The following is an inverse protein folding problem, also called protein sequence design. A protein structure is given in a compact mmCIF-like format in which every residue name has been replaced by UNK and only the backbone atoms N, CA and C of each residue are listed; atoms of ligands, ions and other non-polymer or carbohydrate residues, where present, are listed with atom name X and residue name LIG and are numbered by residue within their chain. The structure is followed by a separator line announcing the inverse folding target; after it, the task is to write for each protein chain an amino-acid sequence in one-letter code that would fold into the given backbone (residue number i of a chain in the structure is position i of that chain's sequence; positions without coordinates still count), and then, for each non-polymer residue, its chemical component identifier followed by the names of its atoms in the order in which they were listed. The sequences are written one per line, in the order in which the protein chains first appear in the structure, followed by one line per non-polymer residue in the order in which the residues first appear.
data_IF_123757282453
#
_entry.id   IF_123757282453
#
_cell.length_a   1.000
_cell.length_b   1.000
_cell.length_c   1.000
_cell.angle_alpha   90.00
_cell.angle_beta   90.00
_cell.angle_gamma   90.00
#
_symmetry.space_group_name_H-M   'P 1'
#
loop_
_entity.id
_entity.type
_entity.pdbx_description
1 polymer ?
#
# COMPACT_ATOMS: atom_id res chain seq x y z
N UNK A 1 14.03 -11.83 -35.71
CA UNK A 1 12.75 -10.64 -36.02
C UNK A 1 12.30 -10.99 -34.37
N UNK A 2 12.79 -11.19 -33.18
CA UNK A 2 11.87 -11.47 -31.77
C UNK A 2 11.58 -10.51 -31.02
N UNK A 3 11.99 -8.61 -31.53
CA UNK A 3 12.17 -7.81 -30.38
C UNK A 3 10.36 -6.85 -30.90
N UNK A 4 9.91 -7.10 -31.50
CA UNK A 4 8.86 -6.71 -31.26
C UNK A 4 7.23 -7.20 -30.90
N UNK A 5 7.64 -8.44 -30.95
CA UNK A 5 6.02 -9.08 -30.08
C UNK A 5 6.59 -8.91 -28.77
N UNK A 6 7.87 -8.79 -28.67
CA UNK A 6 8.20 -8.49 -26.64
C UNK A 6 7.98 -7.23 -26.30
N UNK A 7 7.67 -6.11 -27.33
CA UNK A 7 7.67 -4.67 -26.93
C UNK A 7 5.78 -4.57 -26.33
N UNK A 8 6.18 -4.04 -25.12
CA UNK A 8 5.01 -3.58 -23.97
C UNK A 8 4.06 -2.92 -24.94
N UNK A 9 3.06 -2.87 -25.14
CA UNK A 9 1.90 -2.09 -25.90
C UNK A 9 1.43 -0.86 -25.03
N UNK A 10 1.49 -0.06 -25.04
CA UNK A 10 0.28 1.04 -24.49
C UNK A 10 -1.25 1.37 -25.30
N UNK A 11 -2.13 0.39 -24.36
CA UNK A 11 -3.47 1.18 -25.32
C UNK A 11 -4.21 2.20 -25.16
N UNK A 12 -3.77 2.91 -23.94
CA UNK A 12 -4.15 4.71 -23.91
C UNK A 12 -3.32 5.53 -23.11
N UNK A 13 -2.96 7.03 -23.14
CA UNK A 13 -3.00 7.60 -22.48
C UNK A 13 -3.90 7.97 -21.69
N UNK A 14 -4.34 8.06 -20.25
CA UNK A 14 -5.23 8.64 -19.74
C UNK A 14 -5.05 10.44 -19.33
N UNK A 15 -6.09 10.89 -19.50
CA UNK A 15 -5.80 12.48 -19.26
C UNK A 15 -5.10 12.98 -18.36
N UNK A 16 -4.93 12.10 -17.26
CA UNK A 16 -4.00 11.79 -16.17
C UNK A 16 -2.40 11.75 -16.40
N UNK A 17 -1.93 11.44 -17.94
CA UNK A 17 -1.04 11.24 -18.20
C UNK A 17 -0.29 9.61 -17.87
N UNK A 18 -1.36 8.87 -17.47
CA UNK A 18 -0.94 8.13 -16.86
C UNK A 18 -0.94 6.60 -18.05
N UNK A 19 0.06 5.89 -18.24
CA UNK A 19 -0.24 4.66 -19.45
C UNK A 19 -0.64 3.88 -19.22
N UNK A 20 -1.75 3.40 -19.73
CA UNK A 20 -2.81 1.71 -19.27
C UNK A 20 -1.91 1.03 -20.69
N UNK A 21 -1.32 -0.35 -20.07
CA UNK A 21 -0.80 -1.03 -20.93
C UNK A 21 -1.95 -2.25 -21.19
N UNK A 22 -1.26 -2.51 -22.16
CA UNK A 22 -2.06 -4.02 -23.30
C UNK A 22 -2.18 -5.13 -21.88
N UNK A 23 -3.13 -5.77 -21.40
CA UNK A 23 -3.07 -6.85 -20.74
C UNK A 23 -2.03 -7.98 -20.95
N UNK A 24 -2.14 -8.29 -22.16
CA UNK A 24 -1.77 -9.33 -23.25
C UNK A 24 -0.17 -8.97 -23.15
N UNK A 25 0.58 -8.08 -23.58
CA UNK A 25 1.62 -7.78 -23.20
C UNK A 25 2.30 -7.76 -22.17
N UNK A 26 1.67 -7.08 -20.98
CA UNK A 26 1.87 -6.98 -19.39
C UNK A 26 2.07 -8.50 -18.92
N UNK A 27 1.14 -9.46 -19.60
CA UNK A 27 1.07 -10.78 -19.11
C UNK A 27 2.49 -11.29 -19.12
N UNK A 28 3.06 -11.27 -20.79
CA UNK A 28 4.03 -12.05 -21.46
C UNK A 28 5.47 -11.41 -20.80
N UNK A 29 5.25 -10.06 -20.57
CA UNK A 29 6.38 -9.32 -19.94
C UNK A 29 6.73 -10.01 -18.38
N UNK A 30 5.24 -10.09 -17.40
CA UNK A 30 5.48 -10.38 -16.23
C UNK A 30 6.02 -12.18 -16.23
N UNK A 31 5.33 -13.04 -17.68
CA UNK A 31 5.81 -14.26 -17.36
C UNK A 31 7.24 -14.45 -17.65
N UNK A 32 7.95 -13.70 -18.23
CA UNK A 32 9.37 -13.45 -18.49
C UNK A 32 10.09 -12.92 -17.40
N UNK A 33 9.67 -12.26 -16.57
CA UNK A 33 10.34 -11.88 -15.44
C UNK A 33 10.18 -13.17 -14.07
N UNK A 34 9.45 -14.36 -14.74
CA UNK A 34 9.47 -15.25 -13.48
C UNK A 34 10.55 -16.26 -14.10
N UNK A 35 10.87 -16.20 -14.72
CA UNK A 35 12.18 -17.16 -15.00
C UNK A 35 13.31 -17.14 -14.18
N UNK A 36 13.73 -18.02 -13.89
CA UNK A 36 15.00 -18.17 -12.73
C UNK A 36 16.63 -17.85 -13.77
N UNK A 37 17.02 -16.45 -12.83
CA UNK A 37 18.38 -15.44 -13.40
C UNK A 37 17.74 -15.04 -14.47
N UNK A 38 16.52 -14.29 -14.60
CA UNK A 38 15.72 -13.15 -15.34
C UNK A 38 16.44 -11.76 -14.47
N UNK A 39 17.24 -11.01 -14.92
CA UNK A 39 17.29 -9.43 -14.36
C UNK A 39 15.63 -8.75 -14.41
N UNK A 40 14.86 -8.77 -13.51
CA UNK A 40 13.65 -7.71 -13.47
C UNK A 40 13.88 -5.84 -14.23
N UNK A 41 15.39 -5.71 -13.59
CA UNK A 41 15.72 -4.47 -14.20
C UNK A 41 16.04 -4.58 -15.76
N UNK A 42 16.98 -5.33 -16.01
CA UNK A 42 17.69 -5.62 -17.17
C UNK A 42 16.37 -5.39 -18.33
N UNK A 43 15.16 -6.46 -17.45
CA UNK A 43 14.10 -6.30 -18.81
C UNK A 43 13.45 -5.13 -18.68
N UNK A 44 13.45 -4.42 -17.74
CA UNK A 44 12.53 -2.98 -17.77
C UNK A 44 13.47 -2.04 -18.45
N UNK A 45 14.64 -2.35 -18.62
CA UNK A 45 15.25 -1.04 -19.46
C UNK A 45 15.25 -1.48 -20.95
N UNK A 46 15.00 -2.63 -21.44
CA UNK A 46 15.19 -3.27 -22.48
C UNK A 46 13.53 -2.89 -23.34
N UNK A 47 12.80 -2.65 -22.51
CA UNK A 47 11.02 -2.06 -22.75
C UNK A 47 11.05 -1.20 -22.16
N UNK A 48 12.12 -0.14 -21.95
CA UNK A 48 11.69 1.35 -22.27
C UNK A 48 10.93 1.63 -20.63
N UNK A 49 10.36 0.56 -19.78
CA UNK A 49 9.80 0.88 -18.23
C UNK A 49 10.49 1.29 -17.55
N UNK A 50 9.61 1.88 -16.18
CA UNK A 50 10.07 1.64 -14.77
C UNK A 50 10.63 0.25 -14.41
N UNK A 51 11.35 0.13 -13.30
CA UNK A 51 11.73 -1.31 -12.98
C UNK A 51 10.38 -1.57 -11.66
N UNK A 52 10.83 -0.27 -11.03
CA UNK A 52 9.63 -0.57 -9.86
C UNK A 52 7.96 -0.53 -10.17
N UNK A 53 7.83 -0.05 -11.82
CA UNK A 53 6.23 -0.79 -11.87
C UNK A 53 6.58 -2.02 -12.49
N UNK A 54 7.38 -2.70 -13.19
CA UNK A 54 7.43 -4.21 -13.59
C UNK A 54 7.88 -4.81 -11.72
N UNK A 55 8.22 -4.93 -10.96
CA UNK A 55 8.34 -5.15 -9.56
C UNK A 55 6.96 -5.92 -9.02
N UNK A 56 6.04 -4.24 -9.22
CA UNK A 56 4.82 -4.25 -8.66
C UNK A 56 3.88 -4.64 -9.33
N UNK A 57 3.82 -5.83 -10.40
CA UNK A 57 3.59 -6.05 -11.23
C UNK A 57 3.48 -7.57 -10.86
N UNK A 58 4.78 -8.09 -10.91
CA UNK A 58 5.18 -9.22 -10.79
C UNK A 58 5.04 -9.88 -9.27
N UNK A 59 4.88 -9.19 -8.36
CA UNK A 59 4.36 -9.12 -7.03
C UNK A 59 3.00 -9.46 -7.23
N UNK A 60 1.84 -8.98 -7.71
CA UNK A 60 0.57 -8.89 -8.19
C UNK A 60 0.00 -10.23 -8.75
N UNK A 61 0.89 -10.18 -9.89
CA UNK A 61 1.12 -11.99 -10.05
C UNK A 61 1.25 -12.97 -9.17
N UNK A 62 2.32 -12.98 -8.46
CA UNK A 62 2.05 -13.98 -7.44
C UNK A 62 1.44 -13.63 -6.53
N UNK A 63 1.20 -13.18 -6.19
CA UNK A 63 -0.40 -12.72 -5.24
C UNK A 63 -1.63 -13.33 -5.75
N UNK A 64 -1.83 -13.07 -7.08
CA UNK A 64 -2.85 -13.85 -7.77
C UNK A 64 -2.93 -14.96 -8.52
N UNK A 65 -1.80 -15.95 -8.39
CA UNK A 65 -1.31 -17.42 -9.03
C UNK A 65 -2.22 -18.25 -8.09
N UNK A 66 -2.32 -19.56 -8.24
CA UNK A 66 -2.94 -20.76 -7.70
C UNK A 66 -1.96 -20.79 -5.89
N UNK A 67 -1.66 -20.78 -4.75
CA UNK A 67 -0.85 -20.90 -3.79
C UNK A 67 0.24 -21.44 -4.17
N UNK A 68 0.93 -20.46 -4.56
CA UNK A 68 2.56 -21.37 -4.83
C UNK A 68 3.10 -22.51 -3.53
N UNK A 69 2.88 -23.39 -3.45
CA UNK A 69 3.03 -24.14 -2.00
C UNK A 69 4.55 -23.67 -2.11
N UNK A 70 4.33 -22.73 -0.60
CA UNK A 70 6.15 -22.42 -0.28
C UNK A 70 6.82 -23.30 -0.28
N UNK A 71 7.89 -23.15 -0.59
CA UNK A 71 9.01 -23.91 -0.05
C UNK A 71 9.10 -23.56 0.96
N UNK A 72 8.86 -24.51 1.81
CA UNK A 72 9.03 -24.66 3.29
C UNK A 72 10.42 -24.20 3.77
N UNK A 73 10.57 -23.02 4.14
CA UNK A 73 11.65 -22.43 4.65
C UNK A 73 13.03 -23.17 5.37
N UNK A 74 13.77 -24.53 4.82
CA UNK A 74 14.04 -25.14 5.08
C UNK A 74 15.18 -25.10 6.26
N UNK A 75 14.63 -24.24 7.38
CA UNK A 75 15.35 -24.57 8.40
C UNK A 75 15.59 -26.07 8.42
N UNK A 76 16.91 -25.88 8.35
CA UNK A 76 17.63 -27.55 9.66
C UNK A 76 17.82 -26.97 10.47
N UNK A 77 17.30 -27.66 11.57
CA UNK A 77 17.50 -27.32 13.19
C UNK A 77 19.19 -27.92 13.52
N UNK A 78 19.92 -27.54 13.13
CA UNK A 78 21.19 -27.38 13.88
C UNK A 78 21.60 -27.97 14.94
N UNK A 79 21.12 -29.51 15.84
CA UNK A 79 21.50 -30.19 17.07
C UNK A 79 22.43 -29.40 17.67
N UNK A 80 22.86 -28.36 18.40
CA UNK A 80 24.24 -28.55 19.04
C UNK A 80 24.05 -30.30 19.97
N UNK A 81 25.37 -31.26 19.90
CA UNK A 81 25.16 -31.92 20.65
C UNK A 81 26.47 -31.86 21.64
N UNK A 82 26.26 -31.25 22.85
CA UNK A 82 27.06 -30.54 23.86
C UNK A 82 26.39 -31.20 25.13
N UNK A 83 26.78 -32.36 25.62
CA UNK A 83 26.09 -32.90 27.30
C UNK A 83 26.47 -31.84 28.56
N UNK A 84 25.38 -32.11 28.99
CA UNK A 84 25.31 -32.35 30.42
C UNK A 84 25.79 -31.03 31.28
N UNK A 85 25.05 -29.93 32.09
CA UNK A 85 24.36 -29.76 33.50
C UNK A 85 24.44 -28.44 33.71
N UNK A 86 22.96 -27.93 34.62
CA UNK A 86 22.82 -26.62 34.87
C UNK A 86 23.01 -25.43 35.99
N UNK A 87 23.36 -24.90 35.50
CA UNK A 87 23.65 -23.98 36.42
C UNK A 87 23.31 -22.39 35.76
N UNK A 88 21.83 -21.65 36.21
CA UNK A 88 21.92 -21.15 37.86
C UNK A 88 22.07 -20.05 38.22
N UNK A 89 20.78 -18.99 37.90
CA UNK A 89 20.96 -18.01 38.34
C UNK A 89 19.97 -16.89 37.69
N UNK A 90 18.99 -17.12 38.91
CA UNK A 90 17.71 -16.37 38.61
C UNK A 90 17.74 -14.54 38.33
N UNK A 91 17.09 -14.06 37.73
CA UNK A 91 16.62 -12.70 38.33
C UNK A 91 15.06 -12.35 37.40
N UNK A 92 13.77 -12.63 38.27
CA UNK A 92 12.89 -11.94 38.77
C UNK A 92 11.77 -11.19 37.77
N UNK A 93 10.78 -12.02 37.80
CA UNK A 93 9.35 -11.40 36.90
C UNK A 93 8.99 -10.04 38.08
N UNK A 94 8.26 -9.46 37.56
CA UNK A 94 7.43 -8.86 38.20
C UNK A 94 6.15 -7.59 37.28
N UNK A 95 4.66 -8.57 37.48
CA UNK A 95 3.77 -7.96 36.80
C UNK A 95 2.55 -7.33 38.13
N UNK A 96 2.37 -6.31 38.04
CA UNK A 96 1.18 -5.72 39.16
C UNK A 96 0.20 -5.22 37.59
N UNK A 97 -0.94 -5.92 38.05
CA UNK A 97 -2.08 -5.42 37.40
C UNK A 97 -2.69 -4.61 38.63
N UNK A 98 -3.31 -3.64 38.38
CA UNK A 98 -4.29 -3.27 39.27
C UNK A 98 -5.19 -1.83 38.48
N UNK A 99 -7.08 -2.39 39.15
CA UNK A 99 -8.31 -1.93 38.20
C UNK A 99 -8.75 -0.82 38.80
N UNK A 100 -9.48 0.14 38.14
CA UNK A 100 -10.73 1.07 38.24
C UNK A 100 -10.50 1.92 39.41
N UNK A 101 -10.54 3.38 39.36
CA UNK A 101 -11.87 3.78 40.18
C UNK A 101 -12.31 5.37 39.23
N UNK A 102 -13.48 5.02 38.84
CA UNK A 102 -14.46 6.10 38.37
C UNK A 102 -14.81 7.25 39.79
N UNK A 103 -14.21 8.62 39.36
CA UNK A 103 -15.83 9.13 39.54
C UNK A 103 -16.33 10.52 39.02
N UNK A 104 -17.28 10.84 38.87
CA UNK A 104 -18.16 12.21 38.98
C UNK A 104 -17.46 13.72 37.76
N UNK A 105 -18.25 13.87 37.15
CA UNK A 105 -19.52 14.30 36.60
C UNK A 105 -19.10 16.02 36.52
N UNK A 106 -19.43 16.65 35.23
CA UNK A 106 -19.85 17.89 35.56
C UNK A 106 -20.39 17.88 33.68
N UNK A 107 -21.68 17.65 33.53
CA UNK A 107 -22.66 17.73 32.24
C UNK A 107 -22.89 19.14 31.57
N UNK A 108 -22.58 19.34 30.42
CA UNK A 108 -22.63 20.52 29.80
C UNK A 108 -22.66 20.44 28.11
N UNK A 109 -24.24 20.26 27.49
CA UNK A 109 -25.23 20.75 26.44
C UNK A 109 -24.24 20.46 25.30
N UNK A 110 -24.76 19.59 25.04
CA UNK A 110 -25.16 19.55 22.99
C UNK A 110 -23.92 19.73 22.14
N UNK A 111 -23.92 18.51 20.86
CA UNK A 111 -23.95 18.74 19.75
C UNK A 111 -23.26 17.33 19.55
N UNK A 112 -23.27 16.27 18.66
CA UNK A 112 -22.45 15.43 18.03
C UNK A 112 -21.43 15.88 17.24
N UNK A 113 -20.08 16.09 18.05
CA UNK A 113 -18.81 16.97 17.32
C UNK A 113 -18.34 15.95 16.43
N UNK A 114 -19.33 15.15 15.38
CA UNK A 114 -18.50 14.09 14.84
C UNK A 114 -17.90 14.99 13.66
N UNK A 115 -16.46 15.15 13.84
CA UNK A 115 -15.46 15.59 12.85
C UNK A 115 -16.10 15.48 11.98
N UNK A 116 -16.78 16.61 10.64
CA UNK A 116 -17.13 16.43 9.27
C UNK A 116 -16.00 16.50 8.34
N UNK A 117 -15.99 15.24 7.83
CA UNK A 117 -14.80 15.23 7.17
C UNK A 117 -15.32 15.03 5.36
N UNK A 118 -15.08 16.39 4.38
CA UNK A 118 -15.28 16.47 3.33
C UNK A 118 -13.97 16.32 2.31
N UNK A 119 -14.45 14.74 1.12
CA UNK A 119 -13.21 15.12 0.26
C UNK A 119 -13.98 15.04 -1.58
N UNK A 120 -13.04 15.44 -1.92
CA UNK A 120 -13.37 15.65 -3.65
C UNK A 120 -12.01 15.41 -4.32
N UNK A 121 -12.13 14.91 -5.44
CA UNK A 121 -11.44 14.01 -6.59
C UNK A 121 -11.39 14.89 -7.61
N UNK A 122 -10.05 15.81 -7.96
CA UNK A 122 -10.36 17.03 -9.08
C UNK A 122 -9.84 16.21 -10.22
N UNK A 123 -10.52 16.58 -11.57
CA UNK A 123 -10.31 16.05 -12.73
C UNK A 123 -8.82 15.93 -13.54
N UNK A 124 -7.88 16.58 -12.49
CA UNK A 124 -6.08 15.85 -12.60
C UNK A 124 -5.90 14.87 -11.46
N UNK A 125 -6.83 14.42 -10.72
CA UNK A 125 -6.81 13.42 -10.15
C UNK A 125 -6.64 13.70 -8.85
N UNK A 126 -6.22 14.76 -8.66
CA UNK A 126 -5.77 15.72 -7.22
C UNK A 126 -7.03 15.35 -5.79
N UNK A 127 -6.72 14.98 -4.95
CA UNK A 127 -7.58 14.54 -3.94
C UNK A 127 -7.75 15.44 -2.78
N UNK A 128 -8.49 16.56 -2.87
CA UNK A 128 -8.89 17.62 -1.68
C UNK A 128 -9.56 16.58 -0.68
N UNK A 129 -8.73 16.84 0.36
CA UNK A 129 -9.47 16.42 2.11
C UNK A 129 -9.71 17.55 2.90
N UNK A 130 -10.92 17.95 3.61
CA UNK A 130 -11.30 18.68 4.54
C UNK A 130 -11.51 18.10 5.46
N UNK A 131 -11.38 18.61 6.71
CA UNK A 131 -11.83 18.13 8.24
C UNK A 131 -11.95 19.32 9.09
N UNK A 132 -13.35 19.44 9.31
CA UNK A 132 -13.89 20.64 10.00
C UNK A 132 -14.62 20.04 11.31
N UNK A 133 -14.48 20.26 12.35
CA UNK A 133 -15.29 19.94 13.80
C UNK A 133 -17.16 21.32 13.70
N UNK A 134 -16.60 21.79 13.33
CA UNK A 134 -17.67 23.43 12.87
C UNK A 134 -18.67 23.09 11.52
N UNK A 135 -19.96 22.87 11.55
CA UNK A 135 -19.99 22.53 10.06
C UNK A 135 -20.66 24.64 9.33
N UNK A 136 -20.90 25.18 10.58
CA UNK A 136 -20.57 26.42 9.77
C UNK A 136 -19.69 27.09 8.96
N UNK A 137 -18.29 26.45 9.80
CA UNK A 137 -16.76 27.13 9.26
C UNK A 137 -16.52 26.34 7.77
N UNK A 138 -17.48 25.10 7.84
CA UNK A 138 -17.40 24.55 7.09
C UNK A 138 -17.88 25.00 5.60
N UNK A 139 -19.31 25.02 5.60
CA UNK A 139 -20.46 26.13 5.10
C UNK A 139 -19.60 26.99 4.12
N UNK A 140 -19.26 28.16 5.08
CA UNK A 140 -18.64 29.48 4.72
C UNK A 140 -17.55 29.01 3.66
N UNK A 141 -16.32 28.05 3.86
CA UNK A 141 -15.23 27.38 2.88
C UNK A 141 -15.98 27.22 1.98
N UNK A 142 -16.94 26.36 1.97
CA UNK A 142 -17.42 25.67 0.49
C UNK A 142 -17.99 26.78 -0.35
N UNK A 143 -18.88 27.58 0.54
CA UNK A 143 -19.20 29.14 -0.28
C UNK A 143 -18.15 30.04 -0.70
N UNK A 144 -17.96 30.34 -0.68
CA UNK A 144 -15.94 31.14 -0.26
C UNK A 144 -15.45 29.93 -1.95
N UNK A 145 -15.32 28.89 -1.91
CA UNK A 145 -14.69 27.98 -3.03
C UNK A 145 -15.88 28.18 -4.29
N UNK A 146 -17.07 28.17 -4.14
CA UNK A 146 -17.65 27.88 -5.04
C UNK A 146 -18.19 29.19 -5.66
N UNK A 147 -17.51 30.47 -5.10
CA UNK A 147 -17.89 31.86 -6.20
C UNK A 147 -15.85 31.79 -6.48
N UNK A 148 -14.94 30.95 -6.74
CA UNK A 148 -13.81 30.94 -7.54
C UNK A 148 -14.04 30.83 -8.98
N UNK A 149 -14.30 31.63 -9.50
CA UNK A 149 -14.23 31.06 -11.21
C UNK A 149 -12.53 30.39 -11.43
N UNK A 150 -13.27 29.13 -11.74
CA UNK A 150 -12.21 28.18 -12.23
C UNK A 150 -11.98 28.49 -13.52
N UNK A 151 -10.56 29.86 -13.92
CA UNK A 151 -10.24 29.86 -15.52
C UNK A 151 -10.06 28.95 -16.11
N UNK A 152 -10.73 29.45 -17.68
CA UNK A 152 -11.15 28.16 -18.31
C UNK A 152 -9.84 28.08 -19.51
#
# INVERSE_FOLDING_TARGET
MSDEEQKLRVRHVGRDGRRRYDPGSKARLVAACLEPGVSISGLALRHGINANLLRKWVKEARASGPPAVSPRSAFIPVVAADGSLPVGTCSLDMSVTCDEEQRASLEKTGHPSGLSKISALLPNGVKLSLECRDANALAAIIGALGHVQAGR
#
